data_IF_764925053930
#
_entry.id   IF_764925053930
#
_cell.length_a   1.000
_cell.length_b   1.000
_cell.length_c   1.000
_cell.angle_alpha   90.00
_cell.angle_beta   90.00
_cell.angle_gamma   90.00
#
_symmetry.space_group_name_H-M   'P 1'
#
loop_
_entity.id
_entity.type
_entity.pdbx_description
1 polymer ?
#
# COMPACT_ATOMS: atom_id res chain seq x y z
N UNK A 1 25.74 -38.53 29.84
CA UNK A 1 24.19 -38.02 30.74
C UNK A 1 24.03 -37.20 31.61
N UNK A 2 23.29 -36.20 31.19
CA UNK A 2 23.03 -35.23 31.86
C UNK A 2 22.41 -33.72 31.25
N UNK A 3 21.05 -34.45 31.41
CA UNK A 3 19.53 -33.59 31.28
C UNK A 3 19.14 -32.84 32.45
N UNK A 4 19.45 -31.73 32.59
CA UNK A 4 18.71 -31.06 33.69
C UNK A 4 18.88 -29.47 33.49
N UNK A 5 18.01 -28.63 33.39
CA UNK A 5 17.65 -27.47 33.37
C UNK A 5 17.08 -26.39 32.13
N UNK A 6 16.15 -27.06 31.42
CA UNK A 6 15.39 -25.96 30.77
C UNK A 6 13.99 -25.67 31.00
N UNK A 7 13.33 -25.48 32.07
CA UNK A 7 12.28 -25.59 32.58
C UNK A 7 11.90 -24.53 33.84
N UNK A 8 12.08 -23.08 33.08
CA UNK A 8 11.82 -22.04 34.57
C UNK A 8 12.24 -20.68 33.57
N UNK A 9 11.95 -20.82 32.22
CA UNK A 9 11.25 -19.36 31.60
C UNK A 9 9.82 -19.42 31.01
N UNK A 10 8.84 -19.79 31.72
CA UNK A 10 7.53 -19.44 31.01
C UNK A 10 6.57 -19.50 32.34
N UNK A 11 6.94 -18.11 33.13
CA UNK A 11 6.03 -17.58 34.26
C UNK A 11 6.01 -16.03 34.28
N UNK A 12 6.36 -15.48 33.62
CA UNK A 12 6.16 -13.85 33.72
C UNK A 12 5.59 -12.91 32.44
N UNK A 13 4.99 -13.39 31.78
CA UNK A 13 4.11 -12.91 30.74
C UNK A 13 2.48 -13.15 30.69
N UNK A 14 1.69 -13.01 31.93
CA UNK A 14 0.46 -12.90 32.24
C UNK A 14 0.37 -11.92 33.48
N UNK A 15 -0.28 -11.01 33.21
CA UNK A 15 -1.21 -10.28 33.78
C UNK A 15 -1.05 -8.38 33.38
N UNK A 16 -1.86 -8.21 32.39
CA UNK A 16 -1.79 -6.53 31.93
C UNK A 16 -3.23 -6.15 30.82
N UNK A 17 -4.28 -7.51 31.32
CA UNK A 17 -5.81 -6.82 30.90
C UNK A 17 -6.24 -6.48 31.22
N UNK A 18 -6.53 -4.88 32.00
CA UNK A 18 -7.50 -4.35 32.86
C UNK A 18 -8.01 -2.97 31.90
N UNK A 19 -8.88 -2.91 31.38
CA UNK A 19 -9.57 -1.71 31.20
C UNK A 19 -9.42 -0.24 30.74
N UNK A 20 -9.89 -0.60 29.84
CA UNK A 20 -10.21 1.21 29.41
C UNK A 20 -11.42 1.10 28.23
N UNK A 21 -12.83 0.71 29.09
CA UNK A 21 -13.93 1.30 28.50
C UNK A 21 -14.41 2.61 27.66
N UNK A 22 -13.54 3.16 26.53
CA UNK A 22 -13.85 4.34 25.88
C UNK A 22 -15.42 4.40 25.54
N UNK A 23 -16.22 4.89 26.77
CA UNK A 23 -17.86 5.34 26.60
C UNK A 23 -17.03 6.85 25.71
N UNK A 24 -17.58 6.58 24.03
CA UNK A 24 -17.31 7.99 23.17
C UNK A 24 -19.08 8.41 23.13
N UNK A 25 -19.14 9.33 23.93
CA UNK A 25 -20.40 10.22 23.84
C UNK A 25 -20.47 10.74 22.96
N UNK A 26 -22.00 10.89 22.00
CA UNK A 26 -22.31 11.75 21.29
C UNK A 26 -22.18 13.21 21.46
N UNK A 27 -21.48 14.53 21.37
CA UNK A 27 -21.30 15.33 21.54
C UNK A 27 -22.12 15.99 20.41
N UNK A 28 -23.21 16.45 20.16
CA UNK A 28 -23.93 17.31 19.45
C UNK A 28 -23.68 18.78 20.15
N UNK A 29 -22.84 19.89 18.99
CA UNK A 29 -22.24 20.81 19.41
C UNK A 29 -22.67 21.91 17.98
N UNK A 30 -22.64 23.21 18.67
CA UNK A 30 -24.19 23.81 17.73
C UNK A 30 -24.06 24.70 16.42
N UNK A 31 -24.88 24.20 15.45
CA UNK A 31 -24.58 25.46 14.10
C UNK A 31 -24.35 26.79 14.61
N UNK A 32 -23.22 27.15 14.11
CA UNK A 32 -22.77 28.45 14.26
C UNK A 32 -22.82 29.29 13.15
N UNK A 33 -23.66 29.85 12.21
CA UNK A 33 -23.57 31.02 10.81
C UNK A 33 -22.67 31.81 11.15
N UNK A 34 -21.76 32.12 10.99
CA UNK A 34 -21.48 33.69 10.36
C UNK A 34 -20.46 33.69 9.33
N UNK A 35 -21.92 34.78 8.50
CA UNK A 35 -21.62 35.42 7.07
C UNK A 35 -19.87 35.97 7.40
N UNK A 36 -19.15 36.10 6.34
CA UNK A 36 -17.32 36.65 6.48
C UNK A 36 -17.31 36.95 4.98
N UNK A 37 -17.77 37.90 4.50
CA UNK A 37 -17.49 38.46 3.00
C UNK A 37 -16.84 39.33 3.73
N UNK A 38 -15.11 39.37 2.41
CA UNK A 38 -14.26 40.27 2.69
C UNK A 38 -13.67 40.16 1.36
N UNK A 39 -13.61 41.65 0.99
CA UNK A 39 -13.31 41.69 -0.58
C UNK A 39 -11.35 41.96 -0.21
N UNK A 40 -10.89 41.62 -1.50
CA UNK A 40 -9.73 42.34 -2.11
C UNK A 40 -9.54 42.10 -3.70
N UNK A 41 -8.99 43.17 -4.02
CA UNK A 41 -9.14 43.18 -5.26
C UNK A 41 -8.17 42.99 -6.13
N UNK A 42 -8.72 42.52 -7.67
CA UNK A 42 -7.58 42.11 -8.92
C UNK A 42 -6.76 43.14 -8.91
N UNK A 43 -5.67 42.82 -9.19
CA UNK A 43 -4.74 43.78 -9.52
C UNK A 43 -3.85 43.23 -10.69
N UNK A 44 -3.82 43.67 -11.61
CA UNK A 44 -3.26 43.43 -13.36
C UNK A 44 -2.12 43.27 -13.11
N UNK A 45 -1.54 42.67 -15.00
CA UNK A 45 -0.69 43.67 -15.50
C UNK A 45 0.74 43.20 -15.22
N UNK A 46 1.77 43.06 -16.41
CA UNK A 46 2.03 42.06 -17.15
C UNK A 46 3.33 41.84 -17.57
N UNK A 47 3.69 40.82 -18.34
CA UNK A 47 4.68 40.37 -19.70
C UNK A 47 5.97 40.49 -19.28
N UNK A 48 6.67 39.28 -19.80
CA UNK A 48 8.36 38.98 -20.73
C UNK A 48 8.98 38.48 -19.71
N UNK A 49 9.81 37.79 -19.91
CA UNK A 49 10.98 36.95 -20.33
C UNK A 49 11.27 35.26 -20.82
N UNK A 50 11.13 35.21 -21.29
CA UNK A 50 12.36 34.73 -22.62
C UNK A 50 12.59 33.33 -22.37
N UNK A 51 13.15 32.31 -23.28
CA UNK A 51 12.78 31.34 -23.11
C UNK A 51 14.65 30.36 -22.69
N UNK A 52 14.50 29.66 -21.63
CA UNK A 52 15.81 28.94 -21.42
C UNK A 52 15.61 27.93 -22.18
N UNK A 53 16.65 27.79 -22.96
CA UNK A 53 16.94 26.84 -23.80
C UNK A 53 17.48 25.23 -23.08
N UNK A 54 16.55 24.99 -22.59
CA UNK A 54 16.88 23.75 -21.89
C UNK A 54 17.64 22.66 -22.56
N UNK A 55 18.84 22.20 -22.76
CA UNK A 55 19.58 21.43 -23.55
C UNK A 55 19.40 20.73 -22.90
N UNK A 56 18.31 19.61 -22.77
CA UNK A 56 17.79 18.35 -23.20
C UNK A 56 19.20 17.48 -23.10
N UNK A 57 19.92 16.57 -22.26
CA UNK A 57 20.57 15.99 -22.11
C UNK A 57 19.90 14.73 -22.47
N UNK A 58 19.78 14.32 -23.81
CA UNK A 58 19.18 12.94 -24.55
C UNK A 58 19.40 12.30 -23.46
N UNK A 59 19.33 11.58 -22.38
CA UNK A 59 19.40 10.64 -21.68
C UNK A 59 19.25 9.23 -22.67
N UNK A 60 20.60 8.72 -23.14
CA UNK A 60 20.10 7.70 -24.15
C UNK A 60 19.97 6.36 -23.08
N UNK A 61 18.19 5.98 -24.17
CA UNK A 61 17.29 4.79 -23.66
C UNK A 61 18.63 3.77 -23.61
N UNK A 62 18.97 3.51 -22.69
CA UNK A 62 20.09 1.87 -22.76
C UNK A 62 18.88 0.94 -22.84
N UNK A 63 19.31 0.11 -24.24
CA UNK A 63 18.56 -0.86 -24.66
C UNK A 63 18.14 -1.67 -23.42
N UNK A 64 16.67 -2.03 -23.11
CA UNK A 64 16.76 -3.11 -22.48
C UNK A 64 17.33 -4.50 -22.42
N UNK A 65 18.07 -4.36 -21.56
CA UNK A 65 19.15 -5.46 -21.04
C UNK A 65 18.44 -7.06 -21.11
N UNK A 66 18.54 -8.15 -21.64
CA UNK A 66 18.00 -9.27 -21.97
C UNK A 66 17.94 -9.61 -20.52
N UNK A 67 16.39 -10.54 -20.38
CA UNK A 67 16.45 -10.54 -19.27
C UNK A 67 17.02 -12.22 -19.15
N UNK A 68 17.49 -12.13 -18.02
CA UNK A 68 18.27 -13.63 -17.50
C UNK A 68 17.66 -14.54 -17.64
N UNK A 69 17.74 -15.78 -17.60
CA UNK A 69 17.03 -17.45 -17.49
C UNK A 69 16.61 -17.09 -16.22
N UNK A 70 17.62 -17.17 -14.85
CA UNK A 70 16.40 -17.39 -13.92
C UNK A 70 15.57 -16.05 -13.12
N UNK A 71 15.08 -14.99 -14.14
CA UNK A 71 14.53 -13.92 -13.81
C UNK A 71 12.78 -14.57 -14.08
N UNK A 72 12.64 -14.85 -15.40
CA UNK A 72 11.94 -15.76 -16.20
C UNK A 72 11.45 -16.65 -15.94
N UNK A 73 12.01 -17.30 -15.26
CA UNK A 73 12.04 -18.71 -13.56
C UNK A 73 10.95 -18.65 -12.81
N UNK A 74 11.49 -17.17 -12.20
CA UNK A 74 10.93 -16.54 -11.42
C UNK A 74 9.19 -16.12 -11.72
N UNK A 75 9.17 -15.60 -12.59
CA UNK A 75 8.52 -15.14 -13.62
C UNK A 75 7.17 -16.38 -13.48
N UNK A 76 7.94 -17.21 -14.19
CA UNK A 76 7.18 -18.59 -14.68
C UNK A 76 6.43 -19.06 -13.33
N UNK A 77 7.54 -19.76 -12.41
CA UNK A 77 6.76 -19.92 -10.99
C UNK A 77 5.68 -19.23 -10.76
N UNK A 78 5.82 -18.16 -10.54
CA UNK A 78 4.66 -17.26 -10.02
C UNK A 78 3.37 -17.25 -11.06
N UNK A 79 3.52 -17.16 -11.76
CA UNK A 79 2.46 -17.43 -12.95
C UNK A 79 1.50 -18.99 -12.98
N UNK A 80 2.41 -19.58 -12.69
CA UNK A 80 2.05 -20.99 -11.70
C UNK A 80 1.50 -21.11 -10.88
N UNK A 81 1.60 -20.50 -9.63
CA UNK A 81 1.28 -20.35 -8.24
C UNK A 81 -0.39 -19.11 -8.62
N UNK A 82 -0.24 -18.22 -9.50
CA UNK A 82 -1.54 -17.45 -9.24
C UNK A 82 -2.53 -18.24 -10.52
N UNK A 83 -2.21 -18.75 -11.27
CA UNK A 83 -2.80 -19.94 -11.93
C UNK A 83 -4.15 -20.90 -11.14
N UNK A 84 -2.79 -21.85 -9.99
CA UNK A 84 -3.22 -22.60 -9.00
C UNK A 84 -4.06 -22.10 -8.20
N UNK A 85 -4.30 -20.85 -7.48
CA UNK A 85 -5.10 -19.40 -6.60
C UNK A 85 -4.37 -20.23 -5.31
N UNK A 86 -3.65 -21.04 -4.98
CA UNK A 86 -2.91 -21.49 -3.70
C UNK A 86 -1.96 -20.51 -2.83
N UNK A 87 -2.52 -19.25 -2.06
CA UNK A 87 -2.14 -18.47 -1.51
C UNK A 87 -1.26 -19.19 -0.30
N UNK A 88 -1.08 -20.60 -0.12
CA UNK A 88 -0.14 -21.03 0.82
C UNK A 88 0.58 -21.81 0.15
N UNK A 89 1.46 -21.47 -1.04
CA UNK A 89 2.04 -22.45 -1.62
C UNK A 89 3.40 -22.29 -1.17
N UNK A 90 4.22 -23.31 -0.50
CA UNK A 90 5.57 -23.42 0.28
C UNK A 90 6.24 -22.55 -0.54
N UNK A 91 6.16 -22.59 -2.20
CA UNK A 91 7.26 -21.45 -2.72
C UNK A 91 7.49 -20.22 -2.60
N UNK A 92 6.17 -19.47 -2.53
CA UNK A 92 5.97 -18.20 -2.09
C UNK A 92 7.08 -17.63 -0.63
N UNK A 93 7.16 -18.50 -0.09
CA UNK A 93 8.37 -18.14 1.57
C UNK A 93 9.88 -18.36 1.00
N UNK A 94 9.81 -19.32 0.56
CA UNK A 94 11.00 -20.38 -0.32
C UNK A 94 11.79 -19.44 -1.40
N UNK A 95 11.07 -19.32 -1.94
CA UNK A 95 11.48 -19.02 -3.75
C UNK A 95 11.63 -17.27 -4.07
N UNK A 96 10.69 -16.76 -3.28
CA UNK A 96 10.93 -15.29 -3.54
C UNK A 96 10.98 -14.06 -2.36
N UNK A 97 12.08 -15.34 -1.45
CA UNK A 97 13.16 -13.70 -0.75
C UNK A 97 13.88 -13.39 -1.45
N UNK A 98 14.31 -12.36 -1.33
CA UNK A 98 15.56 -11.44 -1.97
C UNK A 98 15.36 -10.98 -3.40
N UNK A 99 14.11 -10.80 -3.92
CA UNK A 99 14.20 -10.27 -5.42
C UNK A 99 15.17 -9.00 -5.69
N UNK A 100 15.65 -10.09 -7.13
CA UNK A 100 16.35 -9.00 -7.80
C UNK A 100 15.53 -7.09 -8.11
N UNK A 101 16.15 -6.45 -8.56
CA UNK A 101 15.86 -5.13 -9.62
C UNK A 101 15.10 -6.06 -10.64
N UNK A 102 15.52 -6.22 -11.45
CA UNK A 102 14.77 -7.11 -12.92
C UNK A 102 13.57 -7.69 -12.11
N UNK A 103 13.47 -8.71 -11.10
CA UNK A 103 12.22 -10.00 -10.66
C UNK A 103 11.53 -8.67 -10.34
N UNK A 104 12.08 -7.52 -9.55
CA UNK A 104 10.40 -6.71 -8.82
C UNK A 104 10.17 -6.07 -10.49
N UNK A 105 10.54 -5.72 -11.47
CA UNK A 105 10.31 -5.28 -12.60
C UNK A 105 9.40 -6.00 -13.19
N UNK A 106 9.46 -7.43 -13.52
CA UNK A 106 8.69 -8.06 -14.01
C UNK A 106 7.00 -8.47 -13.02
N UNK A 107 7.95 -8.32 -11.75
CA UNK A 107 6.55 -8.86 -10.78
C UNK A 107 5.56 -7.48 -10.99
N UNK A 108 6.10 -6.46 -11.20
CA UNK A 108 5.26 -5.02 -11.26
C UNK A 108 4.41 -4.96 -12.71
N UNK A 109 5.26 -5.32 -13.94
CA UNK A 109 4.66 -5.38 -15.11
C UNK A 109 3.72 -6.39 -14.95
N UNK A 110 4.12 -7.66 -14.28
CA UNK A 110 2.86 -8.63 -14.55
C UNK A 110 1.89 -8.09 -13.55
N UNK A 111 1.80 -7.68 -12.57
CA UNK A 111 0.57 -7.11 -11.70
C UNK A 111 -0.22 -5.82 -12.69
N UNK A 112 0.52 -4.71 -13.47
CA UNK A 112 0.23 -4.11 -14.26
C UNK A 112 -0.74 -4.42 -15.45
N UNK A 113 -0.60 -5.81 -16.03
CA UNK A 113 -1.07 -6.53 -17.26
C UNK A 113 -2.75 -7.25 -16.56
N UNK A 114 -2.58 -6.98 -15.22
CA UNK A 114 -3.88 -7.58 -14.44
C UNK A 114 -5.08 -6.92 -14.88
N UNK A 115 -6.46 -7.45 -15.07
CA UNK A 115 -7.42 -6.65 -15.21
C UNK A 115 -7.54 -6.15 -13.88
N UNK A 116 -8.44 -4.96 -13.31
CA UNK A 116 -8.35 -4.34 -12.36
C UNK A 116 -9.11 -5.40 -11.51
N UNK A 117 -10.57 -6.03 -12.26
CA UNK A 117 -11.27 -7.01 -10.88
C UNK A 117 -10.48 -8.61 -10.97
N UNK A 118 -9.04 -9.07 -10.97
CA UNK A 118 -8.45 -10.03 -11.14
C UNK A 118 -7.19 -9.22 -10.15
N UNK A 119 -7.09 -7.97 -9.68
CA UNK A 119 -5.92 -8.27 -9.01
C UNK A 119 -6.31 -7.90 -7.28
N UNK A 120 -7.62 -7.86 -6.98
CA UNK A 120 -7.93 -8.43 -5.70
C UNK A 120 -7.27 -9.68 -5.57
N UNK A 121 -7.60 -10.81 -6.62
CA UNK A 121 -6.93 -12.36 -6.17
C UNK A 121 -5.91 -12.27 -6.23
N UNK A 122 -5.23 -11.14 -5.84
CA UNK A 122 -3.38 -11.03 -6.50
C UNK A 122 -2.71 -10.58 -5.88
N UNK A 123 -3.66 -10.18 -4.19
CA UNK A 123 -2.59 -9.31 -3.32
C UNK A 123 -0.90 -10.16 -3.32
N UNK A 124 -1.03 -11.72 -3.30
CA UNK A 124 -0.04 -12.28 -3.69
C UNK A 124 1.55 -11.53 -3.89
N UNK A 125 0.98 -10.85 -5.18
CA UNK A 125 1.87 -9.79 -5.63
C UNK A 125 2.40 -8.79 -5.13
N UNK A 126 1.59 -7.97 -4.68
CA UNK A 126 2.02 -6.42 -3.81
C UNK A 126 2.75 -7.45 -2.28
N UNK A 127 2.22 -8.28 -2.06
CA UNK A 127 2.85 -8.80 -0.64
C UNK A 127 4.10 -9.65 -0.89
N UNK A 128 4.26 -10.23 -1.90
CA UNK A 128 6.29 -10.09 -2.73
C UNK A 128 6.80 -9.42 -3.03
N UNK A 129 6.22 -8.45 -2.98
CA UNK A 129 7.20 -7.05 -3.49
C UNK A 129 7.50 -6.06 -2.24
N UNK A 130 5.90 -6.17 -1.46
CA UNK A 130 6.46 -5.49 -0.02
C UNK A 130 7.32 -6.05 0.76
N UNK A 131 7.52 -7.54 0.88
CA UNK A 131 8.94 -8.02 1.62
C UNK A 131 10.45 -7.87 1.04
N UNK A 132 10.31 -7.13 0.11
CA UNK A 132 11.79 -7.00 -0.78
C UNK A 132 11.89 -5.34 -1.60
N UNK A 133 11.57 -4.74 -0.11
CA UNK A 133 11.74 -3.19 -0.52
C UNK A 133 12.73 -2.48 -0.33
N UNK A 134 13.31 -2.17 -1.34
CA UNK A 134 15.14 -1.95 -0.89
C UNK A 134 15.40 -0.50 -1.91
N UNK A 135 14.38 0.40 -3.07
CA UNK A 135 14.90 1.16 -3.71
C UNK A 135 13.83 2.23 -3.46
N UNK A 136 14.01 3.35 -3.76
CA UNK A 136 12.60 4.58 -4.18
C UNK A 136 11.57 4.01 -4.96
N UNK A 137 11.74 2.92 -6.34
CA UNK A 137 10.71 2.59 -7.23
C UNK A 137 10.06 1.46 -6.31
N UNK A 138 10.21 0.96 -5.66
CA UNK A 138 9.72 -0.12 -4.54
C UNK A 138 8.53 0.71 -3.56
N UNK A 139 8.70 1.52 -3.48
CA UNK A 139 7.72 2.74 -2.49
C UNK A 139 6.92 3.55 -3.71
N UNK A 140 7.35 3.57 -4.18
CA UNK A 140 6.62 4.52 -5.60
C UNK A 140 5.26 3.04 -6.19
N UNK A 141 5.87 2.22 -6.33
CA UNK A 141 4.45 1.18 -6.35
C UNK A 141 3.52 0.71 -5.94
N UNK A 142 3.90 1.06 -4.29
CA UNK A 142 3.06 0.37 -3.01
C UNK A 142 2.05 1.69 -3.39
N UNK A 143 2.87 3.34 -3.82
CA UNK A 143 1.69 3.91 -3.47
C UNK A 143 0.74 4.06 -4.89
N UNK A 144 1.32 3.45 -5.68
CA UNK A 144 0.58 3.77 -7.02
C UNK A 144 -0.78 1.86 -6.52
N UNK A 145 -0.68 0.81 -5.75
CA UNK A 145 -1.20 0.55 -5.29
C UNK A 145 -2.18 0.89 -4.40
N UNK A 146 -1.92 1.95 -3.46
CA UNK A 146 -2.56 2.27 -2.93
C UNK A 146 -3.66 3.41 -2.94
N UNK A 147 -3.19 4.14 -4.35
CA UNK A 147 -4.39 4.80 -4.99
C UNK A 147 -5.13 4.38 -5.79
N UNK A 148 -4.97 2.58 -6.12
CA UNK A 148 -5.96 2.35 -7.45
C UNK A 148 -7.62 2.71 -6.76
N UNK A 149 -8.64 3.01 -7.87
CA UNK A 149 -9.76 3.17 -7.12
C UNK A 149 -10.50 1.75 -6.50
N UNK A 150 -11.47 1.89 -5.81
CA UNK A 150 -12.13 0.98 -4.99
C UNK A 150 -12.65 0.15 -6.12
N UNK A 151 -12.49 -1.14 -6.35
CA UNK A 151 -13.04 -1.87 -6.65
C UNK A 151 -14.87 -2.38 -6.04
N UNK A 152 -15.34 -2.80 -6.63
CA UNK A 152 -17.01 -2.66 -5.75
C UNK A 152 -17.36 -4.37 -6.15
N UNK A 153 -16.76 -4.85 -7.25
CA UNK A 153 -17.74 -6.23 -7.77
C UNK A 153 -15.97 -6.98 -8.07
N UNK A 154 -16.26 -7.99 -7.64
CA UNK A 154 -15.16 -9.13 -8.46
C UNK A 154 -15.06 -9.60 -9.56
N UNK A 155 -16.36 -9.28 -10.18
CA UNK A 155 -16.57 -9.52 -11.59
C UNK A 155 -16.24 -8.34 -12.32
N UNK A 156 -16.62 -7.42 -12.39
CA UNK A 156 -15.93 -5.96 -13.09
C UNK A 156 -16.18 -4.48 -12.10
N UNK A 157 -14.85 -3.81 -11.91
CA UNK A 157 -14.64 -3.02 -11.36
C UNK A 157 -14.97 -1.49 -11.99
N UNK A 158 -15.57 -1.88 -13.34
CA UNK A 158 -16.15 -0.72 -13.84
C UNK A 158 -17.23 -0.09 -13.61
N UNK A 159 -17.76 -0.64 -12.85
CA UNK A 159 -19.45 0.11 -11.91
C UNK A 159 -19.31 1.57 -10.98
N UNK A 160 -20.14 2.19 -11.76
CA UNK A 160 -19.95 3.53 -10.76
C UNK A 160 -20.46 2.88 -9.45
N UNK A 161 -19.73 3.69 -8.58
CA UNK A 161 -20.09 3.67 -6.78
C UNK A 161 -21.50 4.17 -6.67
N UNK A 162 -22.18 5.40 -7.82
CA UNK A 162 -23.14 5.84 -7.68
C UNK A 162 -24.33 4.90 -7.94
N UNK A 163 -24.25 3.87 -8.51
CA UNK A 163 -25.02 3.23 -8.84
C UNK A 163 -25.65 1.89 -8.48
N UNK A 164 -24.15 0.94 -7.04
CA UNK A 164 -24.79 0.53 -6.65
C UNK A 164 -25.69 0.93 -5.44
N UNK A 165 -26.73 0.31 -5.47
CA UNK A 165 -27.52 0.36 -4.33
C UNK A 165 -27.25 0.63 -2.48
N UNK A 166 -27.40 1.60 -1.99
CA UNK A 166 -26.98 1.61 -0.85
C UNK A 166 -27.40 0.33 0.39
N UNK A 167 -28.28 0.09 -0.38
CA UNK A 167 -28.98 -1.74 0.29
C UNK A 167 -27.62 -3.16 0.17
N UNK A 168 -26.62 -2.30 -1.01
CA UNK A 168 -26.15 -3.61 -1.16
C UNK A 168 -24.75 -3.58 -0.53
N UNK A 169 -24.35 -2.44 -1.07
CA UNK A 169 -23.20 -1.67 0.26
C UNK A 169 -23.00 -2.23 1.99
N UNK A 170 -24.05 -2.39 2.36
CA UNK A 170 -24.63 -2.30 3.95
C UNK A 170 -24.56 -3.31 4.08
N UNK A 171 -25.02 -4.78 3.18
CA UNK A 171 -24.54 -6.30 2.82
C UNK A 171 -23.94 -6.69 3.49
N UNK A 172 -22.18 -6.45 2.84
CA UNK A 172 -21.44 -7.04 2.20
C UNK A 172 -19.84 -6.46 2.68
N UNK A 173 -19.94 -6.27 4.02
CA UNK A 173 -18.61 -6.19 4.62
C UNK A 173 -17.85 -7.20 4.61
N UNK A 174 -17.69 -8.56 4.36
CA UNK A 174 -16.71 -9.00 3.34
C UNK A 174 -16.08 -9.14 2.51
N UNK A 175 -17.19 -8.44 1.32
CA UNK A 175 -16.52 -8.11 0.03
C UNK A 175 -15.77 -6.76 0.17
N UNK A 176 -15.91 -5.82 0.66
CA UNK A 176 -15.08 -4.81 0.47
C UNK A 176 -13.98 -5.10 0.79
N UNK A 177 -13.87 -5.69 2.25
CA UNK A 177 -12.31 -6.41 2.66
C UNK A 177 -11.72 -7.13 1.46
N UNK A 178 -12.44 -7.25 0.75
CA UNK A 178 -11.63 -8.90 -0.07
C UNK A 178 -11.33 -8.01 -1.46
N UNK A 179 -11.74 -6.67 -1.47
CA UNK A 179 -11.65 -5.81 -2.81
C UNK A 179 -10.49 -5.27 -2.84
N UNK A 180 -10.83 -4.94 -1.27
CA UNK A 180 -9.30 -3.61 -1.01
C UNK A 180 -8.00 -4.58 -0.33
N UNK A 181 -8.14 -5.78 -0.72
CA UNK A 181 -6.81 -6.83 -0.58
C UNK A 181 -5.18 -6.26 -0.31
N UNK A 182 -5.10 -5.97 -1.80
CA UNK A 182 -3.88 -5.40 -2.04
C UNK A 182 -3.33 -4.00 -1.62
N UNK A 183 -4.79 -2.87 -1.46
CA UNK A 183 -4.06 -1.58 -0.91
C UNK A 183 -3.69 -2.47 1.01
N UNK A 184 -4.62 -2.65 1.36
CA UNK A 184 -4.63 -3.34 2.64
C UNK A 184 -2.98 -3.79 2.86
N UNK A 185 -2.56 -5.05 2.01
CA UNK A 185 -1.70 -5.73 1.97
C UNK A 185 -0.04 -4.60 1.86
N UNK A 186 -0.66 -3.86 0.95
CA UNK A 186 0.44 -2.57 0.77
C UNK A 186 1.11 -1.73 2.09
N UNK A 187 0.04 -1.38 3.11
CA UNK A 187 -0.08 -0.26 4.58
C UNK A 187 0.55 -1.49 5.11
N UNK A 188 0.10 -3.16 4.95
CA UNK A 188 1.13 -4.13 6.41
C UNK A 188 2.20 -3.59 5.40
N UNK A 189 2.70 -4.01 4.01
CA UNK A 189 4.75 -4.17 3.89
C UNK A 189 4.89 -3.13 4.35
N UNK A 190 4.78 -1.78 4.46
CA UNK A 190 5.04 0.05 4.46
C UNK A 190 5.19 -0.58 5.98
N UNK A 191 4.21 -0.55 7.33
CA UNK A 191 3.95 -1.08 8.49
C UNK A 191 5.80 -1.69 8.98
N UNK A 192 5.59 -2.95 8.34
CA UNK A 192 6.10 -4.20 8.95
C UNK A 192 7.94 -2.86 8.22
N UNK A 193 7.93 -2.37 7.04
CA UNK A 193 9.34 -1.80 6.70
C UNK A 193 9.63 -0.61 7.68
N UNK A 194 8.89 -0.26 8.28
CA UNK A 194 9.22 0.98 9.25
C UNK A 194 9.30 0.33 10.41
N UNK A 195 8.47 -0.93 10.86
CA UNK A 195 8.82 -1.76 11.97
C UNK A 195 10.76 -1.86 12.41
N UNK A 196 10.83 -2.77 11.39
CA UNK A 196 12.23 -3.21 11.14
C UNK A 196 13.18 -2.34 10.51
N UNK A 197 12.94 -1.50 9.72
CA UNK A 197 14.08 -0.25 9.54
C UNK A 197 13.92 0.94 9.65
N UNK A 198 13.64 1.41 11.11
CA UNK A 198 13.66 2.32 11.49
C UNK A 198 14.83 3.24 10.91
N UNK A 199 15.57 3.29 11.31
CA UNK A 199 16.97 4.14 11.04
C UNK A 199 17.45 4.20 8.94
N UNK A 200 16.71 3.30 8.26
CA UNK A 200 16.97 3.77 6.80
C UNK A 200 16.44 5.01 6.32
N UNK A 201 17.40 4.97 5.16
CA UNK A 201 17.39 6.09 4.56
C UNK A 201 16.16 5.94 3.62
N UNK A 202 15.29 4.89 3.37
CA UNK A 202 14.13 5.21 2.87
C UNK A 202 12.84 4.97 4.16
N UNK A 203 13.15 5.24 5.08
CA UNK A 203 12.12 5.34 5.84
C UNK A 203 10.94 6.52 5.83
N UNK A 204 11.72 7.78 4.94
CA UNK A 204 10.59 8.88 4.90
C UNK A 204 9.83 8.16 3.27
N UNK A 205 10.62 7.80 2.32
CA UNK A 205 10.17 7.12 1.19
C UNK A 205 8.71 5.99 1.53
N UNK A 206 8.98 5.60 2.92
CA UNK A 206 7.65 4.28 3.07
C UNK A 206 6.73 5.53 3.76
N UNK A 207 6.94 6.59 4.48
CA UNK A 207 6.08 7.35 4.74
C UNK A 207 5.26 8.09 3.90
N UNK A 208 5.88 9.08 3.23
CA UNK A 208 5.63 9.24 1.79
C UNK A 208 4.59 8.31 1.00
N UNK A 209 4.53 6.66 0.73
CA UNK A 209 3.96 6.23 0.28
C UNK A 209 2.58 5.82 0.98
N UNK A 210 2.94 6.03 2.41
CA UNK A 210 1.66 5.95 3.54
C UNK A 210 0.66 7.35 3.14
N UNK A 211 1.00 8.38 2.51
CA UNK A 211 0.61 9.73 2.38
C UNK A 211 -0.62 9.10 1.37
N UNK A 212 -0.17 8.34 0.10
CA UNK A 212 -0.94 8.12 -1.42
C UNK A 212 -2.55 7.57 -1.16
N UNK A 213 -2.31 6.88 0.64
CA UNK A 213 -3.58 6.57 0.95
C UNK A 213 -4.76 7.48 1.39
N UNK A 214 -4.03 9.15 1.50
CA UNK A 214 -5.03 9.83 2.14
C UNK A 214 -6.36 10.29 0.95
N UNK A 215 -5.89 10.42 -0.16
CA UNK A 215 -6.86 10.33 -1.07
C UNK A 215 -7.94 8.82 -1.80
N UNK A 216 -7.26 7.83 -1.12
CA UNK A 216 -7.77 6.43 -1.20
C UNK A 216 -9.49 6.73 -1.53
N UNK A 217 -10.34 6.40 -2.23
CA UNK A 217 -12.28 6.28 -2.05
C UNK A 217 -12.88 4.84 -1.05
N UNK A 218 -11.32 3.94 -0.54
CA UNK A 218 -11.69 2.76 0.03
C UNK A 218 -11.64 3.33 1.49
N UNK A 219 -13.13 2.64 1.97
CA UNK A 219 -13.47 2.92 3.17
C UNK A 219 -12.61 2.33 3.90
N UNK A 220 -12.08 3.41 5.06
CA UNK A 220 -11.01 2.89 6.51
C UNK A 220 -9.69 3.09 5.65
N UNK A 221 -9.51 2.86 4.42
CA UNK A 221 -7.93 2.98 3.81
C UNK A 221 -7.22 3.89 4.64
N UNK A 222 -7.50 5.33 4.24
CA UNK A 222 -7.08 6.50 4.21
C UNK A 222 -6.69 6.53 6.23
N UNK A 223 -7.39 6.46 6.76
CA UNK A 223 -7.09 6.16 8.66
C UNK A 223 -6.86 5.10 9.09
N UNK A 224 -6.43 3.91 8.29
CA UNK A 224 -5.16 2.99 8.34
C UNK A 224 -3.86 3.09 8.55
N UNK A 225 -3.96 4.17 7.24
CA UNK A 225 -2.66 5.12 6.45
C UNK A 225 -1.99 5.67 7.24
N UNK A 226 -3.16 7.07 8.00
CA UNK A 226 -2.76 7.67 8.93
C UNK A 226 -2.62 7.46 10.25
N UNK A 227 -3.19 6.11 10.46
CA UNK A 227 -2.63 5.53 11.83
C UNK A 227 -1.09 5.20 11.95
N UNK A 228 -0.95 4.32 10.87
CA UNK A 228 0.45 4.12 11.05
C UNK A 228 0.78 5.06 10.80
N UNK A 229 1.01 5.96 9.94
CA UNK A 229 2.29 6.96 9.85
C UNK A 229 2.42 7.89 11.04
N UNK A 230 0.94 7.92 11.82
CA UNK A 230 1.17 8.84 13.34
C UNK A 230 2.48 7.81 14.05
N UNK A 231 2.04 6.59 14.04
CA UNK A 231 2.71 5.90 15.18
C UNK A 231 4.17 5.78 15.16
N UNK A 232 4.75 5.99 13.74
CA UNK A 232 6.02 6.13 13.28
C UNK A 232 6.89 7.81 13.15
N UNK A 233 5.85 8.57 13.29
CA UNK A 233 5.95 9.92 13.27
C UNK A 233 6.50 10.43 14.83
N UNK A 234 5.43 9.87 15.93
CA UNK A 234 5.57 10.65 17.18
C UNK A 234 7.21 10.01 17.79
N UNK A 235 7.67 8.78 17.13
CA UNK A 235 9.04 8.20 17.64
C UNK A 235 10.19 8.68 17.06
N UNK A 236 10.22 9.58 16.62
CA UNK A 236 11.52 10.41 15.52
C UNK A 236 11.77 11.48 16.90
#
# INVERSE_FOLDING_TARGET
>A
MKKQSLALILAIIGLGAASVYFLNGSRSGPSGSADGRSSIPDSGNPAAASPDANTGTMEQIAAPTPTAPEDEKKLATLNTILASRNDNDPRLDRDFNELSEAQKALFKARYGELAPEKRNERGTIVFLLGRNLTTEADFNFLCEVLREPPCLSLKNCSGDPASGGKEDFDRESGEEVTLAYPQLVAIKSLENYLTKHRSSRFSTDALKALDCAKDSKVPGLGQNAAQVSQTFSDRR
#
